data_IF_825809949173
#
_entry.id   IF_825809949173
#
_cell.length_a   1.000
_cell.length_b   1.000
_cell.length_c   1.000
_cell.angle_alpha   90.00
_cell.angle_beta   90.00
_cell.angle_gamma   90.00
#
_symmetry.space_group_name_H-M   'P 1'
#
loop_
_entity.id
_entity.type
_entity.pdbx_description
1 polymer ?
#
# COMPACT_ATOMS: atom_id res chain seq x y z
N UNK A 1 -15.52 -39.15 -38.57
CA UNK A 1 -16.25 -39.21 -36.61
C UNK A 1 -14.76 -38.26 -35.99
N UNK A 2 -15.48 -36.90 -35.29
CA UNK A 2 -15.04 -35.81 -34.90
C UNK A 2 -14.44 -36.48 -33.31
N UNK A 3 -13.22 -36.37 -33.25
CA UNK A 3 -12.73 -35.28 -31.85
C UNK A 3 -11.70 -34.77 -31.51
N UNK A 4 -11.03 -33.72 -32.04
CA UNK A 4 -9.92 -33.07 -31.11
C UNK A 4 -10.30 -32.81 -30.00
N UNK A 5 -9.40 -33.14 -28.92
CA UNK A 5 -9.13 -32.87 -27.42
C UNK A 5 -8.76 -32.05 -27.31
N UNK A 6 -9.54 -30.75 -27.53
CA UNK A 6 -9.07 -29.31 -26.71
C UNK A 6 -9.21 -29.41 -25.14
N UNK A 7 -7.13 -29.97 -24.94
CA UNK A 7 -7.46 -29.20 -23.21
C UNK A 7 -7.46 -27.80 -22.41
N UNK A 8 -8.70 -27.25 -22.41
CA UNK A 8 -9.32 -26.48 -21.87
C UNK A 8 -8.23 -25.69 -20.76
N UNK A 9 -7.16 -24.97 -21.01
CA UNK A 9 -5.96 -24.41 -20.12
C UNK A 9 -7.21 -23.57 -19.39
N UNK A 10 -7.07 -24.23 -17.89
CA UNK A 10 -8.11 -23.60 -16.71
C UNK A 10 -7.47 -22.39 -16.79
N UNK A 11 -7.95 -21.21 -16.64
CA UNK A 11 -7.21 -19.68 -16.10
C UNK A 11 -6.69 -19.60 -14.91
N UNK A 12 -6.01 -19.51 -14.58
CA UNK A 12 -5.48 -19.55 -13.03
C UNK A 12 -6.48 -17.76 -12.60
N UNK A 13 -7.16 -17.94 -11.98
CA UNK A 13 -7.56 -16.83 -11.08
C UNK A 13 -6.66 -16.12 -10.34
N UNK A 14 -6.06 -15.12 -11.43
CA UNK A 14 -4.89 -13.67 -10.95
C UNK A 14 -5.74 -13.25 -9.89
N UNK A 15 -5.35 -12.98 -8.96
CA UNK A 15 -6.04 -12.39 -7.62
C UNK A 15 -6.23 -10.92 -7.86
N UNK A 16 -7.25 -10.31 -7.70
CA UNK A 16 -7.25 -9.15 -8.33
C UNK A 16 -6.38 -7.97 -7.75
N UNK A 17 -5.87 -7.13 -8.61
CA UNK A 17 -5.31 -6.49 -8.04
C UNK A 17 -5.67 -5.24 -6.72
N UNK A 18 -4.95 -5.54 -5.77
CA UNK A 18 -5.35 -4.18 -4.73
C UNK A 18 -5.56 -2.63 -5.40
N UNK A 19 -6.64 -2.60 -5.20
CA UNK A 19 -6.85 -1.36 -5.68
C UNK A 19 -7.10 -0.34 -4.25
N UNK A 20 -6.09 1.04 -4.17
CA UNK A 20 -6.78 2.28 -3.46
C UNK A 20 -8.02 2.24 -3.66
N UNK A 21 -8.72 2.05 -2.34
CA UNK A 21 -10.59 1.95 -2.19
C UNK A 21 -10.39 2.65 -1.18
N UNK A 22 -11.61 3.45 -0.59
CA UNK A 22 -11.84 3.81 0.68
C UNK A 22 -12.39 2.79 1.91
N UNK A 23 -12.63 1.83 1.26
CA UNK A 23 -12.81 0.56 2.15
C UNK A 23 -11.44 -0.11 2.53
N UNK A 24 -10.24 0.47 2.10
CA UNK A 24 -8.95 -0.55 2.52
C UNK A 24 -8.04 0.34 3.20
N UNK A 25 -8.48 1.84 2.81
CA UNK A 25 -8.02 3.00 3.87
C UNK A 25 -8.97 3.08 5.14
N UNK A 26 -9.77 2.70 5.38
CA UNK A 26 -10.50 2.65 7.14
C UNK A 26 -10.62 1.56 6.99
N UNK A 27 -9.67 0.43 6.57
CA UNK A 27 -9.94 -0.73 7.06
C UNK A 27 -8.44 -1.33 8.42
N UNK A 28 -8.12 -2.29 8.72
CA UNK A 28 -7.33 -2.48 9.64
C UNK A 28 -5.90 -2.25 9.64
N UNK A 29 -5.80 -2.28 8.43
CA UNK A 29 -4.14 -2.02 7.51
C UNK A 29 -4.15 -0.82 7.03
N UNK A 30 -5.04 -0.06 7.23
CA UNK A 30 -5.06 1.52 6.35
C UNK A 30 -5.00 2.91 7.29
N UNK A 31 -5.76 3.77 8.22
CA UNK A 31 -5.60 4.54 8.64
C UNK A 31 -5.36 4.20 9.87
N UNK A 32 -5.56 3.24 10.98
CA UNK A 32 -5.34 2.62 12.69
C UNK A 32 -3.79 2.35 11.95
N UNK A 33 -3.45 1.66 11.10
CA UNK A 33 -1.40 1.36 11.40
C UNK A 33 -1.04 2.32 11.06
N UNK A 34 -1.21 3.46 10.78
CA UNK A 34 -0.38 4.41 10.00
C UNK A 34 -0.67 5.48 11.41
N UNK A 35 -1.45 5.13 11.93
CA UNK A 35 -1.66 5.98 13.76
C UNK A 35 -0.77 5.12 14.50
N UNK A 36 -0.68 3.60 14.46
CA UNK A 36 -0.08 3.38 15.16
C UNK A 36 1.38 3.56 14.65
N UNK A 37 1.83 3.39 14.00
CA UNK A 37 3.28 3.55 13.00
C UNK A 37 3.66 5.25 13.70
N UNK A 38 3.03 6.43 13.91
CA UNK A 38 3.08 7.56 14.37
C UNK A 38 3.18 7.31 15.91
N UNK A 39 2.45 6.67 16.66
CA UNK A 39 2.40 6.94 17.84
C UNK A 39 3.87 5.77 18.42
N UNK A 40 4.47 5.26 17.84
CA UNK A 40 5.60 4.56 18.17
C UNK A 40 6.61 5.06 17.71
N UNK A 41 6.91 6.50 17.06
CA UNK A 41 7.72 7.08 16.51
C UNK A 41 8.15 7.87 17.89
N UNK A 42 9.60 8.26 18.20
CA UNK A 42 9.95 9.45 18.62
C UNK A 42 10.82 10.14 17.75
N UNK A 43 10.03 12.02 17.69
CA UNK A 43 10.91 12.71 17.02
C UNK A 43 12.53 13.05 17.91
N UNK A 44 13.41 13.30 16.63
CA UNK A 44 14.45 13.61 18.17
C UNK A 44 14.50 15.14 18.17
N UNK A 45 13.57 16.19 17.58
CA UNK A 45 12.79 17.30 17.96
C UNK A 45 14.27 18.30 17.71
N UNK A 46 14.21 19.52 17.83
CA UNK A 46 15.02 20.95 17.20
C UNK A 46 16.18 20.69 16.86
N UNK A 47 16.81 20.98 15.19
CA UNK A 47 18.15 20.61 14.88
C UNK A 47 17.99 19.25 14.64
N UNK A 48 16.66 18.86 14.23
CA UNK A 48 17.38 17.43 13.46
C UNK A 48 15.81 17.41 12.84
N UNK A 49 14.62 17.99 12.31
CA UNK A 49 13.99 18.54 12.16
C UNK A 49 13.70 17.74 10.45
N UNK A 50 14.64 17.44 9.44
CA UNK A 50 14.58 17.33 8.45
C UNK A 50 15.01 15.81 8.61
N UNK A 51 15.69 15.47 9.53
CA UNK A 51 15.90 14.09 9.66
C UNK A 51 14.78 13.41 10.00
N UNK A 52 13.67 13.94 11.07
CA UNK A 52 12.54 13.45 11.84
C UNK A 52 11.80 13.77 10.30
N UNK A 53 11.34 14.48 9.47
CA UNK A 53 10.74 14.42 8.30
C UNK A 53 10.86 13.19 7.67
N UNK A 54 12.26 13.19 7.13
CA UNK A 54 12.91 11.84 6.52
C UNK A 54 12.44 10.59 6.74
N UNK A 55 12.48 10.88 8.14
CA UNK A 55 12.10 9.43 8.87
C UNK A 55 10.48 9.50 8.21
N UNK A 56 9.68 10.36 8.95
CA UNK A 56 8.47 10.06 8.80
C UNK A 56 7.85 10.12 7.16
N UNK A 57 8.35 10.44 6.02
CA UNK A 57 8.23 10.34 4.89
C UNK A 57 8.51 8.97 3.81
N UNK A 58 9.86 8.17 4.80
CA UNK A 58 9.82 6.82 4.65
C UNK A 58 9.11 5.80 4.97
N UNK A 59 8.35 6.11 6.60
CA UNK A 59 7.26 5.63 7.09
C UNK A 59 5.95 5.89 6.48
N UNK A 60 5.43 6.98 5.80
CA UNK A 60 4.46 6.73 5.04
C UNK A 60 4.44 6.02 3.50
N UNK A 61 5.77 6.08 3.01
CA UNK A 61 6.18 5.47 1.63
C UNK A 61 5.96 3.93 2.56
N UNK A 62 6.67 3.37 3.40
CA UNK A 62 6.38 2.12 3.60
C UNK A 62 4.58 1.79 3.69
N UNK A 63 4.19 2.06 4.54
CA UNK A 63 2.61 1.81 5.11
C UNK A 63 1.97 1.63 3.97
N UNK A 64 2.20 3.19 2.86
CA UNK A 64 1.28 3.02 1.37
C UNK A 64 1.85 1.99 0.32
N UNK A 65 3.18 1.30 0.22
CA UNK A 65 3.66 0.32 -0.21
C UNK A 65 3.25 -1.17 0.28
N UNK A 66 2.60 -0.95 1.76
CA UNK A 66 2.21 -2.06 2.16
C UNK A 66 0.71 -2.49 1.73
N UNK A 67 -0.59 -1.10 1.70
CA UNK A 67 -1.69 -1.32 1.17
C UNK A 67 -1.72 -1.35 -0.42
N UNK A 68 -0.80 -1.11 -1.60
CA UNK A 68 -0.72 -0.87 -2.78
C UNK A 68 0.27 -0.69 -3.47
N UNK A 69 1.66 -2.20 -3.80
CA UNK A 69 2.86 -2.40 -3.68
C UNK A 69 3.03 -1.82 -4.69
N UNK A 70 2.25 -1.66 -5.73
CA UNK A 70 2.40 -1.72 -6.97
C UNK A 70 2.24 -0.25 -7.47
N UNK A 71 1.94 0.94 -6.61
CA UNK A 71 1.36 2.30 -6.64
C UNK A 71 2.78 2.90 -6.48
N UNK A 72 3.58 3.85 -7.01
CA UNK A 72 4.65 4.88 -6.65
C UNK A 72 3.74 5.70 -5.49
N UNK A 73 4.58 6.59 -4.72
CA UNK A 73 3.88 7.17 -3.45
C UNK A 73 3.47 8.06 -4.01
N UNK A 74 4.00 8.63 -4.78
CA UNK A 74 3.55 10.30 -5.46
C UNK A 74 1.95 10.14 -6.25
N UNK A 75 1.86 8.40 -6.76
CA UNK A 75 0.72 8.30 -7.55
C UNK A 75 -0.59 7.83 -6.46
N UNK A 76 0.29 7.86 -5.40
CA UNK A 76 -0.68 7.27 -4.10
C UNK A 76 -1.25 8.28 -3.22
N UNK A 77 -0.59 9.19 -2.83
CA UNK A 77 -0.69 10.63 -2.41
C UNK A 77 -2.03 11.48 -3.88
N UNK A 78 -1.92 11.43 -4.86
CA UNK A 78 -2.65 12.07 -6.26
C UNK A 78 -4.38 11.33 -5.58
N UNK A 79 -3.66 10.29 -5.85
CA UNK A 79 -5.30 9.15 -5.66
C UNK A 79 -5.77 9.13 -4.01
N UNK A 80 -5.07 9.35 -3.06
CA UNK A 80 -5.35 9.47 -1.29
C UNK A 80 -6.24 10.66 -1.72
N UNK A 81 -5.60 11.86 -2.19
CA UNK A 81 -6.51 13.43 -2.17
C UNK A 81 -7.98 13.55 -2.41
#
# INVERSE_FOLDING_TARGET
MKKANEVAKKKASRRPRPKLDAIRLTGPRGFDELTNLLKHEKFKGKGQEFADLDTLMHKFEYWAHRLVPHLAFDDFIEKAE
#
